data_IF_023408921686
#
_entry.id   IF_023408921686
#
_cell.length_a   1.000
_cell.length_b   1.000
_cell.length_c   1.000
_cell.angle_alpha   90.00
_cell.angle_beta   90.00
_cell.angle_gamma   90.00
#
_symmetry.space_group_name_H-M   'P 1'
#
loop_
_entity.id
_entity.type
_entity.pdbx_description
1 polymer ?
#
# COMPACT_ATOMS: atom_id res chain seq x y z
N UNK A 1 11.41 50.93 -38.59
CA UNK A 1 11.39 49.87 -39.78
C UNK A 1 11.95 48.77 -40.19
N UNK A 2 11.83 47.52 -39.52
CA UNK A 2 12.55 46.19 -39.81
C UNK A 2 11.63 45.19 -40.03
N UNK A 3 12.28 44.85 -41.25
CA UNK A 3 11.86 43.48 -41.92
C UNK A 3 11.89 42.31 -41.60
N UNK A 4 11.27 41.88 -40.71
CA UNK A 4 11.10 40.26 -40.46
C UNK A 4 10.73 39.48 -41.26
N UNK A 5 11.73 38.99 -42.03
CA UNK A 5 11.23 38.26 -42.90
C UNK A 5 11.00 37.01 -42.37
N UNK A 6 9.70 35.97 -42.44
CA UNK A 6 9.25 34.87 -41.90
C UNK A 6 9.78 33.71 -42.57
N UNK A 7 10.05 32.94 -42.58
CA UNK A 7 10.51 31.55 -42.89
C UNK A 7 9.91 30.53 -42.84
N UNK A 8 9.03 30.64 -43.68
CA UNK A 8 8.06 29.45 -43.49
C UNK A 8 8.47 28.50 -43.99
N UNK A 9 8.85 27.45 -42.84
CA UNK A 9 9.88 25.98 -43.18
C UNK A 9 8.27 25.15 -43.66
N UNK A 10 7.68 25.39 -44.75
CA UNK A 10 7.26 23.72 -44.90
C UNK A 10 7.66 22.60 -44.38
N UNK A 11 7.83 22.01 -43.22
CA UNK A 11 7.62 20.64 -42.91
C UNK A 11 6.70 19.91 -44.13
N UNK A 12 6.98 19.40 -45.15
CA UNK A 12 6.04 18.08 -45.92
C UNK A 12 6.21 17.23 -44.56
N UNK A 13 4.51 16.70 -44.22
CA UNK A 13 4.43 16.00 -43.37
C UNK A 13 4.79 14.47 -43.83
N UNK A 14 5.93 13.72 -43.18
CA UNK A 14 6.29 12.35 -43.35
C UNK A 14 5.05 11.63 -42.94
N UNK A 15 4.30 10.90 -44.13
CA UNK A 15 3.51 9.94 -43.99
C UNK A 15 4.10 9.13 -42.96
N UNK A 16 3.71 8.78 -41.80
CA UNK A 16 4.21 7.41 -41.12
C UNK A 16 2.83 6.31 -41.78
N UNK A 17 3.45 6.00 -42.76
CA UNK A 17 2.38 4.32 -43.21
C UNK A 17 2.19 4.09 -41.88
N UNK A 18 0.98 3.40 -41.96
CA UNK A 18 0.39 2.43 -40.54
C UNK A 18 0.99 1.23 -40.86
N UNK A 19 2.12 1.18 -39.91
CA UNK A 19 2.77 0.00 -39.95
C UNK A 19 1.61 -0.88 -38.75
N UNK A 20 1.47 -1.93 -40.03
CA UNK A 20 0.22 -3.31 -39.37
C UNK A 20 0.18 -2.94 -37.78
N UNK A 21 -1.55 -3.36 -36.91
CA UNK A 21 -1.10 -3.87 -35.84
C UNK A 21 -1.13 -5.30 -36.00
N UNK A 22 0.01 -5.63 -35.96
CA UNK A 22 0.68 -7.01 -35.74
C UNK A 22 0.27 -7.42 -34.73
N UNK A 23 -1.12 -8.37 -34.16
CA UNK A 23 -2.19 -8.95 -33.29
C UNK A 23 -0.06 -9.85 -33.54
N UNK A 24 0.12 -9.46 -32.22
CA UNK A 24 1.48 -10.05 -31.84
C UNK A 24 0.78 -11.70 -30.82
N UNK A 25 0.07 -12.33 -31.46
CA UNK A 25 -0.20 -13.44 -31.11
C UNK A 25 0.66 -14.44 -31.02
N UNK A 26 0.91 -14.06 -29.65
CA UNK A 26 2.09 -15.23 -28.64
C UNK A 26 1.81 -16.24 -28.96
N UNK A 27 2.12 -17.25 -29.44
CA UNK A 27 1.57 -18.58 -29.41
C UNK A 27 2.24 -19.76 -28.21
N UNK A 28 1.52 -20.06 -27.64
CA UNK A 28 2.01 -21.10 -26.45
C UNK A 28 2.83 -21.13 -25.36
N UNK A 29 3.09 -19.65 -25.06
CA UNK A 29 3.41 -19.22 -23.55
C UNK A 29 2.25 -19.31 -22.84
N UNK A 30 1.93 -20.36 -21.72
CA UNK A 30 1.05 -20.39 -20.56
C UNK A 30 0.63 -18.46 -20.05
N UNK A 31 -0.18 -17.43 -20.20
CA UNK A 31 -0.26 -16.78 -19.61
C UNK A 31 -0.33 -16.29 -18.59
N UNK A 32 1.13 -16.57 -18.19
CA UNK A 32 1.14 -15.62 -17.05
C UNK A 32 1.02 -14.37 -17.22
N UNK A 33 0.61 -13.26 -17.13
CA UNK A 33 0.64 -12.01 -17.61
C UNK A 33 1.40 -11.21 -15.96
N UNK A 34 2.25 -10.73 -16.33
CA UNK A 34 3.33 -10.31 -15.34
C UNK A 34 2.73 -9.51 -14.14
N UNK A 35 2.47 -10.07 -13.11
CA UNK A 35 1.67 -9.82 -12.25
C UNK A 35 2.32 -8.99 -10.68
N UNK A 36 2.09 -7.40 -11.25
CA UNK A 36 2.91 -7.10 -10.61
C UNK A 36 1.90 -6.06 -9.16
N UNK A 37 1.66 -7.18 -8.39
CA UNK A 37 0.22 -6.98 -7.31
C UNK A 37 -0.74 -7.20 -8.13
N UNK A 38 -2.03 -7.39 -7.55
CA UNK A 38 -3.18 -7.84 -8.31
C UNK A 38 -4.36 -6.43 -9.02
N UNK A 39 -3.51 -5.48 -9.82
CA UNK A 39 -4.09 -4.80 -10.55
C UNK A 39 -3.50 -5.00 -12.40
N UNK A 40 -4.80 -5.25 -12.83
CA UNK A 40 -4.61 -5.16 -13.99
C UNK A 40 -5.49 -3.38 -14.41
N UNK A 41 -4.61 -2.95 -14.79
CA UNK A 41 -4.60 -1.80 -15.63
C UNK A 41 -5.14 -1.46 -17.15
N UNK A 42 -6.34 -1.04 -17.75
CA UNK A 42 -6.50 -1.07 -19.23
C UNK A 42 -5.81 -0.50 -20.28
N UNK A 43 -5.42 -1.04 -21.26
CA UNK A 43 -4.13 -0.20 -22.48
C UNK A 43 -4.82 1.25 -22.69
N UNK A 44 -5.78 1.52 -22.42
CA UNK A 44 -6.17 3.33 -22.64
C UNK A 44 -5.47 4.02 -21.27
N UNK A 45 -5.48 3.30 -20.33
CA UNK A 45 -4.79 4.00 -19.07
C UNK A 45 -3.36 4.33 -19.10
N UNK A 46 -2.49 3.44 -20.17
CA UNK A 46 -0.95 3.03 -19.65
C UNK A 46 -0.49 4.29 -20.84
N UNK A 47 -1.34 4.25 -22.26
CA UNK A 47 -1.06 5.63 -22.80
C UNK A 47 -0.66 7.38 -22.48
N UNK A 48 -1.27 7.69 -21.23
CA UNK A 48 -0.40 8.81 -20.72
C UNK A 48 0.51 8.68 -20.18
N UNK A 49 1.24 7.46 -19.51
CA UNK A 49 2.47 7.63 -19.13
C UNK A 49 3.84 7.60 -20.03
N UNK A 50 3.75 7.44 -21.31
CA UNK A 50 5.00 7.48 -22.40
C UNK A 50 5.67 9.05 -22.72
N UNK A 51 5.27 9.85 -21.98
CA UNK A 51 5.95 11.24 -22.12
C UNK A 51 6.26 11.55 -20.96
N UNK A 52 6.75 10.59 -20.10
CA UNK A 52 6.94 10.96 -18.56
C UNK A 52 8.97 11.40 -18.43
N UNK A 53 9.47 11.89 -18.00
CA UNK A 53 10.91 12.31 -18.34
C UNK A 53 11.59 10.81 -17.55
N UNK A 54 10.77 10.76 -16.45
CA UNK A 54 11.23 9.44 -15.40
C UNK A 54 11.64 8.53 -16.37
N UNK A 55 10.58 8.04 -17.37
CA UNK A 55 10.49 6.55 -18.30
C UNK A 55 11.70 6.51 -19.34
N UNK A 56 11.98 7.48 -19.72
CA UNK A 56 12.67 8.22 -20.59
C UNK A 56 14.83 7.81 -20.12
N UNK A 57 14.56 7.90 -18.92
CA UNK A 57 15.66 8.20 -17.77
C UNK A 57 15.45 6.58 -17.82
N UNK A 58 14.47 5.70 -17.51
CA UNK A 58 14.56 4.58 -17.35
C UNK A 58 15.25 3.68 -18.15
N UNK A 59 14.50 3.91 -19.31
CA UNK A 59 15.05 2.88 -20.66
C UNK A 59 16.26 3.44 -20.78
N UNK A 60 17.10 4.36 -20.67
CA UNK A 60 18.29 4.72 -20.97
C UNK A 60 19.14 3.73 -19.89
N UNK A 61 18.37 3.42 -18.86
CA UNK A 61 19.39 2.93 -17.93
C UNK A 61 19.25 1.42 -18.00
N UNK A 62 18.09 0.87 -18.46
CA UNK A 62 17.74 -0.33 -18.91
C UNK A 62 18.83 -0.43 -20.23
N UNK A 63 18.43 -0.16 -21.00
CA UNK A 63 19.28 -0.28 -22.35
C UNK A 63 20.85 -0.31 -22.16
N UNK A 64 21.43 0.75 -21.15
CA UNK A 64 22.68 0.75 -20.72
C UNK A 64 23.59 -0.98 -20.13
N UNK A 65 22.65 -1.13 -19.24
CA UNK A 65 22.45 -2.52 -18.71
C UNK A 65 22.71 -3.62 -19.59
N UNK A 66 21.38 -3.91 -20.66
CA UNK A 66 22.31 -4.73 -21.86
C UNK A 66 22.77 -4.65 -22.50
N UNK A 67 23.40 -2.96 -22.84
CA UNK A 67 24.97 -3.09 -23.92
C UNK A 67 25.82 -4.05 -22.61
N UNK A 68 25.60 -3.36 -21.31
CA UNK A 68 26.68 -3.74 -20.33
C UNK A 68 26.84 -6.00 -20.45
N UNK A 69 25.79 -6.27 -20.97
CA UNK A 69 25.53 -7.61 -20.34
C UNK A 69 24.74 -7.95 -19.45
N UNK A 70 24.44 -6.42 -18.27
CA UNK A 70 23.93 -7.12 -16.74
C UNK A 70 22.74 -7.52 -16.78
N UNK A 71 22.36 -7.70 -18.12
CA UNK A 71 20.17 -7.80 -18.27
C UNK A 71 20.22 -8.37 -19.78
N UNK A 72 19.28 -9.28 -19.39
CA UNK A 72 18.75 -9.86 -21.17
C UNK A 72 17.57 -8.27 -21.41
N UNK A 73 17.52 -8.65 -23.07
CA UNK A 73 16.69 -7.47 -23.26
C UNK A 73 15.26 -7.70 -22.72
N UNK A 74 14.94 -9.26 -22.59
CA UNK A 74 13.33 -9.81 -22.26
C UNK A 74 12.89 -8.90 -21.07
N UNK A 75 14.51 -9.43 -20.40
CA UNK A 75 14.02 -8.58 -18.55
C UNK A 75 14.33 -7.19 -18.61
N UNK A 76 14.94 -6.35 -19.54
CA UNK A 76 14.55 -5.16 -19.36
C UNK A 76 13.15 -4.26 -19.84
N UNK A 77 12.80 -5.51 -21.09
CA UNK A 77 11.18 -4.90 -21.45
C UNK A 77 9.89 -5.29 -20.60
N UNK A 78 10.67 -6.37 -19.44
CA UNK A 78 9.43 -6.34 -18.46
C UNK A 78 9.80 -5.75 -17.47
N UNK A 79 10.83 -5.11 -17.14
CA UNK A 79 10.97 -4.19 -15.76
C UNK A 79 10.49 -2.31 -16.67
N UNK A 80 10.61 -2.39 -17.78
CA UNK A 80 10.12 -1.09 -18.49
C UNK A 80 8.65 -1.03 -18.31
N UNK A 81 8.16 -2.37 -18.56
CA UNK A 81 6.22 -2.16 -18.68
C UNK A 81 6.14 -2.19 -17.20
N UNK A 82 6.65 -2.92 -16.35
CA UNK A 82 5.95 -2.41 -14.54
C UNK A 82 6.55 -1.02 -14.53
N UNK A 83 7.24 -0.86 -15.00
CA UNK A 83 7.86 1.06 -14.08
C UNK A 83 6.83 1.52 -15.06
N UNK A 84 6.08 1.32 -16.36
CA UNK A 84 5.01 1.96 -16.97
C UNK A 84 3.82 2.50 -16.25
N UNK A 85 3.34 0.41 -16.12
CA UNK A 85 2.07 0.57 -14.99
C UNK A 85 2.15 1.32 -13.41
N UNK A 86 3.40 1.48 -13.28
CA UNK A 86 3.49 2.18 -11.98
C UNK A 86 3.66 3.69 -12.13
N UNK A 87 3.90 3.97 -13.16
CA UNK A 87 3.98 5.35 -13.43
C UNK A 87 2.43 6.01 -13.68
N UNK A 88 1.54 4.84 -14.61
CA UNK A 88 0.30 5.70 -14.93
C UNK A 88 -0.43 5.35 -13.58
N UNK A 89 -0.60 4.17 -12.59
CA UNK A 89 -0.92 4.14 -11.48
C UNK A 89 -0.64 5.35 -10.43
N UNK A 90 0.39 5.78 -10.39
CA UNK A 90 0.94 6.94 -9.86
C UNK A 90 0.31 8.08 -10.03
N UNK A 91 0.11 8.51 -11.26
CA UNK A 91 -0.35 9.79 -11.88
C UNK A 91 -1.63 9.70 -11.66
N UNK A 92 -2.61 8.76 -11.94
CA UNK A 92 -3.99 8.51 -11.75
C UNK A 92 -4.48 8.57 -10.41
N UNK A 93 -3.76 7.99 -9.10
CA UNK A 93 -3.72 8.67 -7.63
C UNK A 93 -3.27 9.88 -7.28
N UNK A 94 -2.27 9.99 -7.89
CA UNK A 94 -2.08 11.81 -7.88
C UNK A 94 -3.01 12.85 -8.01
N UNK A 95 -3.88 12.56 -9.72
CA UNK A 95 -4.70 12.95 -10.34
C UNK A 95 -6.00 12.82 -8.86
N UNK A 96 -6.39 11.96 -8.64
CA UNK A 96 -7.56 11.76 -7.97
C UNK A 96 -7.44 12.59 -6.18
N UNK A 97 -6.21 12.34 -5.75
CA UNK A 97 -5.79 13.27 -4.89
C UNK A 97 -5.85 14.62 -4.78
N UNK A 98 -5.54 14.80 -5.77
CA UNK A 98 -5.50 16.78 -6.27
C UNK A 98 -6.93 17.30 -7.21
N UNK A 99 -7.43 16.48 -6.98
CA UNK A 99 -9.09 17.18 -8.10
C UNK A 99 -9.45 17.75 -6.75
N UNK A 100 -10.11 17.74 -5.61
CA UNK A 100 -11.16 17.92 -4.73
C UNK A 100 -10.33 19.13 -4.39
N UNK A 101 -8.84 19.24 -4.50
CA UNK A 101 -8.16 20.63 -4.11
C UNK A 101 -8.12 21.46 -5.07
N UNK A 102 -7.96 21.07 -6.35
CA UNK A 102 -8.21 21.95 -7.29
C UNK A 102 -9.74 22.63 -7.58
N UNK A 103 -10.81 21.81 -7.40
CA UNK A 103 -12.15 22.23 -7.31
C UNK A 103 -12.15 22.99 -6.17
N UNK A 104 -11.43 22.97 -4.55
CA UNK A 104 -11.86 23.80 -3.56
C UNK A 104 -11.20 25.15 -4.08
N UNK A 105 -9.86 25.55 -4.59
CA UNK A 105 -9.41 26.45 -4.65
C UNK A 105 -10.46 27.60 -5.98
N UNK A 106 -10.61 26.35 -6.67
CA UNK A 106 -11.39 27.49 -8.17
C UNK A 106 -10.03 27.61 -9.05
N UNK A 107 -8.98 26.68 -9.41
CA UNK A 107 -8.06 27.13 -10.30
C UNK A 107 -7.98 25.63 -10.71
N UNK A 108 -7.19 25.54 -11.86
CA UNK A 108 -6.85 24.32 -12.89
C UNK A 108 -4.61 24.04 -12.42
N UNK A 109 -4.59 22.30 -12.39
CA UNK A 109 -3.46 22.65 -12.19
C UNK A 109 -2.06 23.03 -13.16
N UNK A 110 -2.65 24.23 -13.99
CA UNK A 110 -1.86 24.77 -14.40
C UNK A 110 -1.28 26.16 -14.21
N UNK A 111 -2.44 26.28 -13.75
CA UNK A 111 -2.57 27.58 -12.99
C UNK A 111 -2.05 27.51 -11.33
N UNK A 112 -2.17 26.70 -10.70
CA UNK A 112 -1.12 26.00 -9.25
C UNK A 112 0.13 25.88 -9.46
N UNK A 113 0.51 24.97 -10.65
CA UNK A 113 2.06 25.16 -11.08
C UNK A 113 2.80 26.16 -11.23
N UNK A 114 2.07 27.13 -12.03
CA UNK A 114 2.23 28.17 -12.40
C UNK A 114 2.74 29.36 -11.10
N UNK A 115 1.75 29.14 -10.27
CA UNK A 115 1.80 30.11 -8.61
C UNK A 115 3.21 29.06 -8.17
N UNK A 116 3.05 27.95 -7.94
CA UNK A 116 4.63 27.42 -7.11
C UNK A 116 5.84 27.73 -8.44
N UNK A 117 5.75 27.80 -9.54
CA UNK A 117 6.92 28.73 -10.30
C UNK A 117 7.04 29.81 -10.07
N UNK A 118 6.53 30.77 -10.11
CA UNK A 118 6.59 32.57 -9.38
C UNK A 118 6.76 32.35 -7.93
N UNK A 119 6.35 31.25 -7.03
CA UNK A 119 7.09 31.13 -5.87
C UNK A 119 5.94 32.16 -4.75
N UNK A 120 4.91 31.65 -5.30
CA UNK A 120 3.64 31.88 -4.49
C UNK A 120 3.46 30.65 -3.18
N UNK A 121 3.25 30.46 -2.04
CA UNK A 121 2.95 29.55 -1.68
C UNK A 121 1.46 29.11 -1.30
N UNK A 122 1.14 27.89 -0.94
CA UNK A 122 -0.19 27.10 -1.17
C UNK A 122 -0.89 28.03 -0.25
N UNK A 123 0.00 28.21 0.93
CA UNK A 123 -0.90 29.19 1.74
C UNK A 123 -1.37 30.61 1.61
N UNK A 124 -0.58 31.38 0.86
CA UNK A 124 -0.60 32.87 0.37
C UNK A 124 -2.24 32.36 -0.64
N UNK A 125 -2.23 31.49 -1.17
CA UNK A 125 -2.99 31.42 -2.02
C UNK A 125 -4.78 30.98 -1.32
N UNK A 126 -4.16 30.44 -0.28
CA UNK A 126 -5.56 29.85 0.30
C UNK A 126 -6.06 31.55 0.80
N UNK A 127 -5.10 31.94 1.59
CA UNK A 127 -5.31 33.58 2.16
C UNK A 127 -6.29 33.83 1.23
N UNK A 128 -5.71 34.33 0.26
CA UNK A 128 -5.90 35.30 -1.23
C UNK A 128 -7.61 34.73 -1.40
N UNK A 129 -8.29 33.22 -1.68
CA UNK A 129 -9.40 33.01 -1.87
C UNK A 129 -10.22 32.50 -0.49
N UNK A 130 -9.66 33.28 0.57
CA UNK A 130 -10.49 33.07 1.94
C UNK A 130 -10.97 31.52 2.53
N UNK A 131 -10.37 30.89 1.79
CA UNK A 131 -9.87 29.36 2.39
C UNK A 131 -9.38 29.02 3.71
N UNK A 132 -10.30 28.32 4.56
CA UNK A 132 -9.32 27.68 5.86
C UNK A 132 -8.50 26.52 5.87
N UNK A 133 -7.68 26.47 6.36
CA UNK A 133 -6.73 25.62 6.89
C UNK A 133 -7.33 23.73 6.92
N UNK A 134 -9.14 23.67 7.74
CA UNK A 134 -9.46 22.99 7.86
C UNK A 134 -10.38 22.70 7.00
N UNK A 135 -11.32 23.39 5.65
CA UNK A 135 -11.61 23.03 4.32
C UNK A 135 -10.38 22.28 3.52
N UNK A 136 -9.45 23.02 3.63
CA UNK A 136 -8.29 22.32 2.64
C UNK A 136 -7.68 20.73 3.74
N UNK A 137 -7.90 21.13 4.87
CA UNK A 137 -7.89 19.55 5.18
C UNK A 137 -8.91 18.34 4.63
N UNK A 138 -10.24 18.66 4.25
CA UNK A 138 -11.29 18.13 4.47
C UNK A 138 -10.82 17.99 3.37
N UNK A 139 -10.65 18.66 1.79
CA UNK A 139 -10.40 18.54 0.47
C UNK A 139 -9.89 17.43 0.32
N UNK A 140 -8.19 17.67 1.05
CA UNK A 140 -7.06 16.55 1.08
C UNK A 140 -7.69 14.81 1.64
N UNK A 141 -8.43 14.97 2.76
CA UNK A 141 -8.89 13.68 3.14
C UNK A 141 -10.16 13.24 2.12
N UNK A 142 -10.88 13.87 1.29
CA UNK A 142 -12.21 13.61 0.59
C UNK A 142 -11.25 12.65 -0.94
N UNK A 143 -10.25 13.55 -1.16
CA UNK A 143 -8.91 13.17 -2.26
C UNK A 143 -8.03 12.09 -1.98
N UNK A 144 -7.52 11.53 -0.65
CA UNK A 144 -7.65 10.29 -0.18
C UNK A 144 -7.74 9.33 -0.43
N UNK A 145 -9.68 9.45 -0.18
CA UNK A 145 -10.79 8.78 0.11
C UNK A 145 -11.08 8.45 -1.26
N UNK A 146 -11.21 9.52 -2.42
CA UNK A 146 -11.73 9.06 -3.65
C UNK A 146 -10.36 7.98 -4.03
N UNK A 147 -9.61 8.30 -4.01
CA UNK A 147 -7.80 7.47 -4.55
C UNK A 147 -7.97 6.30 -3.62
N UNK A 148 -8.26 6.17 -2.52
CA UNK A 148 -8.49 4.71 -2.16
C UNK A 148 -9.45 4.00 -2.73
N UNK A 149 -10.55 4.45 -2.99
CA UNK A 149 -11.54 4.18 -3.93
C UNK A 149 -11.39 3.35 -4.71
N UNK A 150 -10.74 4.35 -5.99
CA UNK A 150 -10.09 4.28 -7.14
C UNK A 150 -9.21 2.92 -6.86
N UNK A 151 -8.14 2.96 -6.00
CA UNK A 151 -7.66 1.90 -5.33
C UNK A 151 -8.07 0.22 -5.44
N UNK A 152 -9.07 0.21 -4.70
CA UNK A 152 -10.31 -0.83 -4.40
C UNK A 152 -10.19 -1.24 -5.97
N UNK A 153 -10.72 -0.22 -6.44
CA UNK A 153 -11.45 -0.58 -7.79
C UNK A 153 -10.66 -1.36 -9.05
N UNK A 154 -9.15 -0.49 -9.07
CA UNK A 154 -8.15 -0.57 -9.90
C UNK A 154 -7.45 -1.98 -9.55
N UNK A 155 -7.31 -1.93 -8.19
CA UNK A 155 -6.19 -3.20 -7.61
C UNK A 155 -7.48 -4.08 -6.98
N UNK A 156 -8.38 -4.93 -8.66
CA UNK A 156 -9.42 -5.66 -7.73
C UNK A 156 -8.80 -6.62 -6.49
N UNK A 157 -9.30 -6.40 -5.36
CA UNK A 157 -8.41 -7.29 -4.16
C UNK A 157 -8.60 -8.75 -4.35
N UNK A 158 -7.84 -9.27 -4.05
CA UNK A 158 -7.79 -10.81 -4.20
C UNK A 158 -8.84 -11.21 -3.51
N UNK A 159 -10.51 -12.07 -3.66
CA UNK A 159 -11.20 -11.84 -3.33
C UNK A 159 -11.13 -12.47 -1.61
N UNK A 160 -11.42 -11.80 -0.58
CA UNK A 160 -11.38 -11.61 0.49
C UNK A 160 -11.16 -13.20 1.48
N UNK A 161 -11.74 -13.81 0.77
CA UNK A 161 -11.85 -15.38 -0.03
C UNK A 161 -9.81 -15.75 0.78
N UNK A 162 -9.18 -15.13 0.08
CA UNK A 162 -7.53 -15.57 0.06
C UNK A 162 -6.85 -14.91 1.72
N UNK A 163 -7.70 -13.93 2.24
CA UNK A 163 -6.86 -13.19 3.06
C UNK A 163 -7.52 -13.93 4.39
N UNK A 164 -8.18 -15.08 4.68
CA UNK A 164 -9.02 -15.81 5.50
C UNK A 164 -7.96 -16.85 6.07
N UNK A 165 -7.13 -17.58 5.03
CA UNK A 165 -5.90 -18.56 4.90
C UNK A 165 -4.91 -17.96 5.60
N UNK A 166 -4.78 -16.83 5.37
CA UNK A 166 -3.02 -16.69 6.13
C UNK A 166 -3.35 -16.28 8.07
N UNK A 167 -4.74 -15.92 8.28
CA UNK A 167 -5.01 -15.33 9.38
C UNK A 167 -4.72 -17.10 10.42
N UNK A 168 -5.45 -18.30 10.32
CA UNK A 168 -5.58 -19.66 10.72
C UNK A 168 -4.17 -19.74 10.76
N UNK A 169 -3.27 -19.62 10.17
CA UNK A 169 -1.69 -20.26 10.31
C UNK A 169 -1.05 -19.80 11.22
N UNK A 170 -1.25 -18.13 11.29
CA UNK A 170 -0.20 -17.32 12.81
C UNK A 170 -1.18 -17.68 14.20
N UNK A 171 -2.19 -18.45 13.92
CA UNK A 171 -2.75 -18.89 15.17
C UNK A 171 -2.51 -19.85 15.57
N UNK A 172 -2.49 -20.57 14.61
CA UNK A 172 -1.76 -21.98 14.59
C UNK A 172 -0.04 -22.14 15.16
N UNK A 173 0.27 -21.43 14.40
CA UNK A 173 1.60 -21.24 14.84
C UNK A 173 2.09 -20.67 16.53
N UNK A 174 1.53 -19.82 16.41
CA UNK A 174 1.09 -19.24 18.16
C UNK A 174 0.60 -20.28 19.45
N UNK A 175 -0.10 -21.17 18.46
CA UNK A 175 -0.85 -21.90 19.52
C UNK A 175 0.40 -23.63 20.00
N UNK A 176 0.96 -23.57 18.91
CA UNK A 176 2.27 -24.66 19.12
C UNK A 176 3.18 -23.84 20.09
N UNK A 177 3.44 -22.42 19.83
CA UNK A 177 4.77 -22.07 20.78
C UNK A 177 4.34 -22.14 21.71
N UNK A 178 2.66 -21.74 22.39
CA UNK A 178 2.69 -21.29 23.82
C UNK A 178 2.14 -23.10 24.08
N UNK A 179 2.07 -24.49 23.04
CA UNK A 179 1.57 -26.05 24.01
C UNK A 179 3.11 -26.38 24.29
N UNK A 180 3.98 -26.02 23.42
CA UNK A 180 5.51 -26.26 23.68
C UNK A 180 6.22 -25.53 25.04
N UNK A 181 5.95 -24.27 25.17
CA UNK A 181 6.51 -23.70 26.46
C UNK A 181 5.67 -24.19 27.84
N UNK A 182 4.97 -24.14 27.72
CA UNK A 182 3.65 -25.04 28.52
C UNK A 182 4.21 -26.32 29.16
N UNK A 183 4.42 -27.60 27.86
CA UNK A 183 5.25 -28.60 27.98
C UNK A 183 6.63 -28.68 28.43
N UNK A 184 7.70 -27.48 28.19
CA UNK A 184 8.71 -27.62 28.81
C UNK A 184 8.85 -26.66 30.61
N UNK A 185 7.62 -25.83 30.63
CA UNK A 185 7.53 -25.47 31.82
C UNK A 185 7.09 -26.81 32.96
N UNK A 186 6.43 -27.79 32.47
CA UNK A 186 6.00 -29.20 32.95
C UNK A 186 6.68 -29.75 33.63
N UNK A 187 8.21 -30.16 32.57
CA UNK A 187 9.38 -30.91 32.34
C UNK A 187 9.96 -30.37 33.41
N UNK A 188 10.40 -28.91 33.34
CA UNK A 188 11.15 -28.53 34.34
C UNK A 188 10.54 -28.35 36.06
N UNK A 189 9.27 -28.75 35.98
CA UNK A 189 8.77 -28.44 37.01
C UNK A 189 9.10 -29.39 37.84
N UNK A 190 9.02 -30.98 37.14
CA UNK A 190 8.90 -32.47 37.62
C UNK A 190 10.45 -32.42 37.79
N UNK A 191 11.48 -32.14 37.35
CA UNK A 191 12.82 -32.38 37.77
C UNK A 191 13.46 -31.43 38.75
N UNK A 192 12.37 -30.61 39.35
CA UNK A 192 12.84 -30.28 40.59
C UNK A 192 12.12 -31.07 42.07
N UNK A 193 11.12 -31.81 41.57
CA UNK A 193 10.34 -32.81 42.82
C UNK A 193 11.24 -33.87 42.65
N UNK A 194 12.21 -34.29 42.19
CA UNK A 194 13.26 -35.40 41.91
C UNK A 194 14.12 -35.61 42.89
N UNK A 195 14.68 -34.58 43.08
CA UNK A 195 15.90 -33.57 43.90
C UNK A 195 15.72 -33.66 45.59
N UNK A 196 14.55 -33.82 45.82
CA UNK A 196 13.86 -33.60 47.77
C UNK A 196 14.07 -35.06 48.47
N UNK A 197 14.70 -35.53 47.87
CA UNK A 197 14.61 -37.80 48.58
C UNK A 197 15.93 -37.25 49.08
N UNK A 198 16.80 -36.54 49.83
CA UNK A 198 17.59 -37.11 50.34
C UNK A 198 18.14 -35.76 51.85
N UNK A 199 17.47 -35.72 52.54
CA UNK A 199 17.96 -35.09 54.00
C UNK A 199 17.10 -35.15 54.68
N UNK A 200 16.60 -35.01 55.52
CA UNK A 200 16.88 -36.01 56.98
C UNK A 200 15.88 -35.52 58.33
N UNK A 201 15.90 -36.78 58.93
CA UNK A 201 14.98 -36.95 59.90
C UNK A 201 15.32 -35.96 61.17
N UNK A 202 14.44 -35.26 61.52
CA UNK A 202 14.51 -35.06 62.80
C UNK A 202 12.56 -34.30 63.19
N UNK A 203 12.04 -34.97 63.73
CA UNK A 203 11.02 -34.81 65.26
C UNK A 203 10.85 -33.17 65.11
N UNK A 204 9.56 -33.14 65.31
CA UNK A 204 8.50 -32.67 66.73
C UNK A 204 6.86 -32.19 65.84
N UNK A 205 6.34 -33.06 66.48
CA UNK A 205 4.83 -32.83 67.10
C UNK A 205 4.23 -31.41 67.28
N UNK A 206 2.83 -30.81 66.80
CA UNK A 206 2.23 -30.03 67.66
C UNK A 206 1.08 -30.32 66.50
N UNK A 207 -0.02 -30.88 66.93
CA UNK A 207 -1.08 -30.99 67.81
C UNK A 207 -1.93 -29.46 67.55
N UNK A 208 -3.31 -29.34 67.12
CA UNK A 208 -4.18 -28.55 67.50
C UNK A 208 -4.89 -27.75 66.47
N UNK A 209 -6.21 -27.69 66.15
CA UNK A 209 -7.62 -27.01 65.81
C UNK A 209 -7.53 -26.79 64.62
N UNK A 210 -8.48 -27.24 63.98
CA UNK A 210 -9.78 -26.75 64.04
C UNK A 210 -10.26 -25.83 63.93
N UNK A 211 -10.63 -25.52 62.53
CA UNK A 211 -11.92 -24.27 62.63
C UNK A 211 -12.84 -24.34 60.79
N UNK A 212 -13.66 -25.23 60.76
CA UNK A 212 -14.36 -24.94 59.86
C UNK A 212 -14.95 -23.26 59.73
N UNK A 213 -14.76 -22.76 58.65
CA UNK A 213 -15.92 -21.43 58.37
C UNK A 213 -16.12 -21.88 56.82
N UNK A 214 -17.05 -22.43 56.60
CA UNK A 214 -18.22 -21.91 56.03
C UNK A 214 -18.59 -20.36 55.80
N UNK A 215 -17.85 -19.63 54.41
CA UNK A 215 -18.43 -17.79 54.54
C UNK A 215 -19.10 -17.96 53.18
N UNK A 216 -19.95 -18.23 52.76
CA UNK A 216 -20.80 -17.52 51.81
C UNK A 216 -21.10 -16.45 51.68
N UNK A 217 -20.45 -15.96 50.97
CA UNK A 217 -20.81 -13.93 50.42
C UNK A 217 -20.80 -13.37 49.04
N UNK A 218 -21.44 -13.40 48.23
CA UNK A 218 -22.29 -11.91 47.45
C UNK A 218 -21.91 -12.13 46.29
N UNK A 219 -22.12 -12.51 45.27
CA UNK A 219 -22.92 -11.81 44.15
C UNK A 219 -23.35 -10.58 44.54
N UNK A 220 -22.76 -9.05 43.76
CA UNK A 220 -23.65 -8.42 42.82
C UNK A 220 -23.57 -8.32 41.46
N UNK A 221 -24.73 -8.25 40.57
CA UNK A 221 -24.82 -7.37 39.57
C UNK A 221 -24.41 -6.02 39.82
N UNK A 222 -23.97 -6.06 38.63
CA UNK A 222 -24.16 -4.41 37.61
C UNK A 222 -23.46 -4.63 35.93
N UNK A 223 -25.45 -4.40 35.61
CA UNK A 223 -26.23 -3.63 35.48
C UNK A 223 -25.44 -2.65 34.32
N UNK A 224 -25.35 -2.08 33.35
CA UNK A 224 -25.27 -1.14 32.92
C UNK A 224 -26.07 -0.99 31.14
N UNK A 225 -26.79 -0.72 31.24
CA UNK A 225 -28.00 -0.53 30.04
C UNK A 225 -27.64 1.36 30.21
N UNK A 226 -27.67 1.77 29.16
CA UNK A 226 -27.78 3.02 28.90
C UNK A 226 -27.36 3.27 27.19
N UNK A 227 -28.78 3.30 25.91
CA UNK A 227 -29.66 4.44 26.08
C UNK A 227 -28.77 5.73 25.94
N UNK A 228 -28.87 5.87 24.73
CA UNK A 228 -28.90 7.80 24.06
C UNK A 228 -29.39 7.50 21.99
N UNK A 229 -30.69 8.46 21.94
CA UNK A 229 -31.31 8.31 21.42
C UNK A 229 -31.20 8.74 19.80
#
# INVERSE_FOLDING_TARGET
MTKNKMAVLAIAGLTVLGGASGAFASPGGNGKGLRVGQCTLSADQLQTADTSPRLEQLQTRLDARVAAGKMTQEKADAKFAEAQQRVSLQELLREARRAPVLELLGMTEDELKTARQEGTTLRDILDQKGITPDQLREAMRSGAAAAKTLMGEVCTVASPAARRGKAHGRRRALARRKAMALKAKREAASKKCDDSTTNDSTTNNSTTDDSTTDDSTTDPNAGNGSTTL
#
